data_IF_790413745768
#
_entry.id   IF_790413745768
#
_cell.length_a   1.000
_cell.length_b   1.000
_cell.length_c   1.000
_cell.angle_alpha   90.00
_cell.angle_beta   90.00
_cell.angle_gamma   90.00
#
_symmetry.space_group_name_H-M   'P 1'
#
loop_
_entity.id
_entity.type
_entity.pdbx_description
1 polymer ?
#
# COMPACT_ATOMS: atom_id res chain seq x y z
N UNK A 1 -124.50 -18.55 -51.79
CA UNK A 1 -123.90 -17.60 -51.78
C UNK A 1 -123.07 -17.80 -50.95
N UNK A 2 -122.28 -18.60 -51.45
CA UNK A 2 -120.90 -19.05 -50.21
C UNK A 2 -119.89 -19.82 -51.27
N UNK A 3 -119.35 -19.47 -52.24
CA UNK A 3 -118.44 -20.41 -53.15
C UNK A 3 -116.83 -19.02 -53.48
N UNK A 4 -117.65 -17.68 -52.96
CA UNK A 4 -116.58 -17.20 -53.45
C UNK A 4 -115.07 -16.99 -52.86
N UNK A 5 -115.42 -17.07 -50.82
CA UNK A 5 -114.08 -17.19 -49.90
C UNK A 5 -113.37 -18.40 -49.99
N UNK A 6 -113.51 -19.51 -50.33
CA UNK A 6 -112.13 -20.55 -50.37
C UNK A 6 -110.91 -20.64 -51.42
N UNK A 7 -111.67 -19.70 -52.63
CA UNK A 7 -109.91 -19.16 -53.55
C UNK A 7 -108.79 -18.43 -53.46
N UNK A 8 -109.62 -17.50 -52.55
CA UNK A 8 -108.41 -16.54 -51.72
C UNK A 8 -107.53 -16.63 -50.77
N UNK A 9 -108.30 -17.73 -50.26
CA UNK A 9 -107.43 -18.53 -48.72
C UNK A 9 -106.19 -19.24 -49.27
N UNK A 10 -106.22 -20.02 -50.59
CA UNK A 10 -104.82 -21.04 -50.86
C UNK A 10 -104.11 -20.40 -51.45
N UNK A 11 -104.71 -19.08 -52.44
CA UNK A 11 -103.24 -18.30 -53.05
C UNK A 11 -102.32 -17.51 -52.33
N UNK A 12 -102.79 -17.23 -50.81
CA UNK A 12 -102.12 -16.35 -50.00
C UNK A 12 -100.58 -17.36 -49.11
N UNK A 13 -101.58 -18.65 -49.04
CA UNK A 13 -100.40 -19.04 -48.45
C UNK A 13 -99.84 -20.41 -49.37
N UNK A 14 -99.84 -20.06 -50.42
CA UNK A 14 -98.45 -20.55 -51.06
C UNK A 14 -97.26 -19.23 -51.70
N UNK A 15 -97.57 -17.72 -51.21
CA UNK A 15 -97.08 -16.99 -51.83
C UNK A 15 -95.75 -17.28 -50.51
N UNK A 16 -95.98 -17.54 -49.09
CA UNK A 16 -94.86 -17.48 -47.76
C UNK A 16 -94.24 -18.58 -47.69
N UNK A 17 -93.65 -19.60 -48.57
CA UNK A 17 -93.40 -21.01 -48.45
C UNK A 17 -91.68 -20.33 -49.43
N UNK A 18 -91.67 -19.51 -50.43
CA UNK A 18 -90.72 -19.17 -51.33
C UNK A 18 -89.56 -17.77 -50.62
N UNK A 19 -89.54 -17.61 -49.17
CA UNK A 19 -88.70 -16.36 -48.79
C UNK A 19 -87.88 -16.76 -47.41
N UNK A 20 -87.51 -18.17 -47.66
CA UNK A 20 -86.56 -18.87 -46.89
C UNK A 20 -85.25 -19.17 -47.45
N UNK A 21 -84.48 -19.03 -47.86
CA UNK A 21 -83.44 -19.21 -48.59
C UNK A 21 -82.19 -17.80 -48.12
N UNK A 22 -81.87 -17.37 -47.10
CA UNK A 22 -81.30 -16.29 -46.75
C UNK A 22 -79.90 -17.18 -46.15
N UNK A 23 -79.00 -17.23 -47.47
CA UNK A 23 -77.52 -18.04 -46.60
C UNK A 23 -77.21 -16.84 -45.41
N UNK A 24 -77.27 -17.37 -44.50
CA UNK A 24 -76.61 -16.50 -43.94
C UNK A 24 -74.99 -16.97 -43.42
N UNK A 25 -74.56 -16.08 -43.83
CA UNK A 25 -72.65 -16.12 -44.43
C UNK A 25 -72.32 -16.70 -42.25
N UNK A 26 -71.69 -17.40 -42.06
CA UNK A 26 -71.42 -17.37 -40.83
C UNK A 26 -70.43 -16.34 -40.39
N UNK A 27 -71.06 -16.02 -39.47
CA UNK A 27 -69.41 -14.91 -38.78
C UNK A 27 -68.38 -15.17 -38.45
N UNK A 28 -68.10 -14.53 -39.18
CA UNK A 28 -65.99 -13.81 -39.37
C UNK A 28 -65.45 -14.32 -37.91
N UNK A 29 -64.65 -15.31 -37.92
CA UNK A 29 -63.55 -15.81 -37.07
C UNK A 29 -63.29 -14.42 -36.53
N UNK A 30 -63.03 -14.11 -34.56
CA UNK A 30 -63.09 -13.25 -34.58
C UNK A 30 -61.39 -13.34 -34.18
N UNK A 31 -61.04 -12.18 -35.00
CA UNK A 31 -59.05 -11.86 -35.10
C UNK A 31 -58.41 -12.41 -33.87
N UNK A 32 -57.01 -13.15 -34.57
CA UNK A 32 -56.76 -13.74 -33.53
C UNK A 32 -55.84 -12.61 -32.46
N UNK A 33 -56.20 -12.90 -31.14
CA UNK A 33 -55.82 -12.03 -30.17
C UNK A 33 -53.93 -12.75 -30.40
N UNK A 34 -53.05 -11.25 -30.35
CA UNK A 34 -51.98 -11.06 -30.48
C UNK A 34 -51.52 -10.87 -29.57
N UNK A 35 -50.87 -11.64 -28.66
CA UNK A 35 -49.83 -10.61 -27.18
C UNK A 35 -48.81 -9.72 -27.73
N UNK A 36 -49.35 -8.37 -27.39
CA UNK A 36 -48.07 -7.39 -27.49
C UNK A 36 -47.21 -6.78 -26.56
N UNK A 37 -46.17 -7.16 -26.70
CA UNK A 37 -44.90 -6.61 -25.63
C UNK A 37 -44.46 -5.40 -25.77
N UNK A 38 -44.69 -4.05 -25.16
CA UNK A 38 -44.39 -2.68 -25.19
C UNK A 38 -42.69 -2.93 -24.85
N UNK A 39 -41.99 -2.63 -25.72
CA UNK A 39 -40.58 -2.38 -25.84
C UNK A 39 -39.96 -1.29 -25.26
N UNK A 40 -39.79 -0.94 -23.75
CA UNK A 40 -39.73 0.29 -23.39
C UNK A 40 -38.08 0.38 -23.16
N UNK A 41 -37.13 1.45 -23.58
CA UNK A 41 -35.92 1.54 -23.20
C UNK A 41 -35.79 1.20 -22.12
N UNK A 42 -34.84 0.23 -21.62
CA UNK A 42 -34.30 0.30 -20.39
C UNK A 42 -32.66 0.35 -21.04
N UNK A 43 -32.03 0.91 -19.29
CA UNK A 43 -30.34 1.31 -19.43
C UNK A 43 -29.84 -0.49 -19.44
N UNK A 44 -29.34 -0.80 -19.81
CA UNK A 44 -28.76 -2.05 -19.60
C UNK A 44 -26.86 -1.73 -19.71
N UNK A 45 -26.56 -2.07 -18.55
CA UNK A 45 -25.20 -1.86 -17.56
C UNK A 45 -24.46 -2.86 -18.49
N UNK A 46 -23.66 -2.62 -19.58
CA UNK A 46 -22.43 -2.92 -20.09
C UNK A 46 -21.15 -3.64 -18.91
N UNK A 47 -21.63 -4.75 -18.45
CA UNK A 47 -20.24 -5.12 -17.97
C UNK A 47 -19.15 -5.88 -18.42
N UNK A 48 -18.21 -5.84 -18.56
CA UNK A 48 -16.73 -5.85 -19.15
C UNK A 48 -16.07 -6.54 -17.77
N UNK A 49 -15.58 -8.21 -18.17
CA UNK A 49 -14.61 -8.49 -17.29
C UNK A 49 -13.49 -8.38 -17.86
N UNK A 50 -12.45 -8.15 -16.96
CA UNK A 50 -11.20 -7.38 -17.47
C UNK A 50 -9.84 -8.46 -16.44
N UNK A 51 -8.96 -9.04 -16.94
CA UNK A 51 -7.98 -9.70 -16.32
C UNK A 51 -7.48 -8.77 -15.48
N UNK A 52 -7.25 -8.59 -14.51
CA UNK A 52 -6.28 -7.70 -13.45
C UNK A 52 -5.36 -8.05 -12.31
N UNK A 53 -4.22 -7.58 -11.82
CA UNK A 53 -3.52 -8.39 -10.77
C UNK A 53 -3.54 -7.45 -9.62
N UNK A 54 -3.55 -7.99 -8.41
CA UNK A 54 -3.58 -6.94 -7.21
C UNK A 54 -2.12 -6.35 -7.13
N UNK A 55 -1.50 -5.46 -7.07
CA UNK A 55 -0.26 -5.35 -6.61
C UNK A 55 -0.52 -4.25 -4.87
N UNK A 56 0.65 -4.39 -3.73
CA UNK A 56 0.58 -3.71 -2.82
C UNK A 56 1.14 -2.34 -2.85
N UNK A 57 0.24 -1.66 -2.09
CA UNK A 57 0.46 -0.59 -2.11
C UNK A 57 2.30 0.11 -2.03
N UNK A 58 2.65 -0.33 -1.17
CA UNK A 58 4.47 -0.33 -0.71
C UNK A 58 4.40 -1.70 -0.47
N UNK A 59 5.79 -1.64 -1.01
CA UNK A 59 6.84 -3.16 -0.44
C UNK A 59 8.10 -2.53 -0.21
N UNK A 60 8.53 -2.93 1.29
CA UNK A 60 9.70 -2.61 1.84
C UNK A 60 10.28 -3.81 2.17
N UNK A 61 11.66 -4.12 1.47
CA UNK A 61 12.69 -5.17 1.47
C UNK A 61 13.25 -4.43 2.74
N UNK A 62 13.26 -5.73 3.59
CA UNK A 62 14.23 -6.20 5.23
C UNK A 62 15.40 -6.34 4.86
N UNK A 63 16.47 -5.51 4.58
CA UNK A 63 18.01 -5.23 4.84
C UNK A 63 18.67 -5.22 5.90
N UNK A 64 20.15 -5.77 6.56
CA UNK A 64 20.75 -6.01 7.66
C UNK A 64 21.42 -4.31 6.94
N UNK A 65 22.09 -4.10 8.06
CA UNK A 65 22.87 -2.83 7.65
C UNK A 65 24.39 -3.01 8.45
N UNK A 66 24.56 -4.37 8.72
CA UNK A 66 25.68 -4.89 9.68
C UNK A 66 25.89 -5.92 9.29
N UNK A 67 26.85 -6.22 9.30
CA UNK A 67 27.35 -8.00 9.14
C UNK A 67 27.69 -8.49 10.78
N UNK A 68 26.65 -9.75 10.76
CA UNK A 68 26.54 -10.91 11.93
C UNK A 68 25.77 -11.86 11.61
N UNK A 69 25.37 -12.72 12.56
CA UNK A 69 24.62 -13.92 12.54
C UNK A 69 23.22 -13.34 13.14
N UNK A 70 22.22 -13.91 12.95
CA UNK A 70 21.03 -14.01 13.11
C UNK A 70 20.67 -15.06 14.14
N UNK A 71 20.41 -14.28 15.56
CA UNK A 71 20.12 -14.44 16.99
C UNK A 71 18.81 -15.36 17.13
N UNK A 72 17.85 -14.34 16.67
CA UNK A 72 16.77 -14.87 16.35
C UNK A 72 15.97 -14.15 15.49
N UNK A 73 14.35 -14.61 14.84
CA UNK A 73 13.24 -14.25 14.22
C UNK A 73 12.40 -14.15 15.36
N UNK A 74 11.47 -12.78 15.32
CA UNK A 74 10.68 -11.98 16.45
C UNK A 74 9.27 -12.05 15.75
N UNK A 75 8.90 -12.82 14.60
CA UNK A 75 7.38 -12.94 14.10
C UNK A 75 7.44 -13.90 13.48
N UNK A 76 6.12 -13.95 12.76
CA UNK A 76 5.76 -15.21 11.98
C UNK A 76 5.33 -15.04 10.88
N UNK A 77 5.93 -16.18 10.17
CA UNK A 77 6.02 -15.66 8.45
C UNK A 77 4.87 -15.47 8.15
N UNK A 78 3.92 -14.32 7.19
CA UNK A 78 2.84 -14.19 6.68
C UNK A 78 1.86 -13.70 7.55
N UNK A 79 2.32 -12.66 9.04
CA UNK A 79 1.83 -11.75 10.20
C UNK A 79 1.42 -10.85 9.52
N UNK A 80 0.73 -9.97 10.54
CA UNK A 80 0.44 -8.71 10.25
C UNK A 80 1.72 -8.05 11.02
N UNK A 81 2.17 -7.14 10.85
CA UNK A 81 4.02 -6.45 12.07
C UNK A 81 3.34 -4.96 11.07
N UNK A 82 3.89 -4.20 12.50
CA UNK A 82 3.21 -2.87 12.43
C UNK A 82 4.82 -2.15 12.20
N UNK A 83 4.96 -0.92 11.82
CA UNK A 83 6.26 -0.10 11.72
C UNK A 83 6.73 -0.31 13.19
N UNK A 84 8.38 0.42 13.26
CA UNK A 84 9.11 -0.15 14.40
C UNK A 84 9.20 -1.19 14.95
N UNK A 85 8.35 -2.45 14.93
CA UNK A 85 7.94 -3.58 15.63
C UNK A 85 9.30 -4.37 15.15
N UNK A 86 10.09 -4.92 16.16
CA UNK A 86 11.44 -5.64 16.18
C UNK A 86 11.13 -7.36 15.07
N UNK A 87 11.92 -7.44 14.48
CA UNK A 87 11.74 -8.83 12.93
C UNK A 87 13.19 -9.70 13.64
N UNK A 88 14.32 -9.00 13.53
CA UNK A 88 15.23 -9.51 13.79
C UNK A 88 15.94 -9.66 14.64
N UNK A 89 16.95 -9.94 15.51
CA UNK A 89 17.97 -10.03 16.22
C UNK A 89 19.56 -10.07 15.70
N UNK A 90 20.48 -9.43 15.59
CA UNK A 90 21.82 -10.32 15.17
C UNK A 90 22.98 -9.95 16.61
N UNK A 91 23.59 -10.91 16.58
CA UNK A 91 24.61 -11.20 17.88
C UNK A 91 25.45 -9.72 17.67
N UNK A 92 25.36 -9.33 19.00
CA UNK A 92 25.09 -7.67 19.24
C UNK A 92 26.59 -7.56 19.80
N UNK A 93 27.27 -8.75 20.58
CA UNK A 93 28.19 -8.98 21.28
C UNK A 93 29.71 -8.18 21.14
N UNK A 94 29.78 -8.06 19.61
CA UNK A 94 30.94 -7.42 18.90
C UNK A 94 30.85 -5.67 18.66
N UNK A 95 29.45 -5.84 18.89
CA UNK A 95 29.44 -4.27 18.64
C UNK A 95 28.97 -3.31 20.18
N UNK A 96 28.23 -4.14 21.24
CA UNK A 96 28.44 -3.85 22.48
C UNK A 96 29.85 -3.50 23.18
N UNK A 97 30.78 -4.41 22.69
CA UNK A 97 32.34 -4.29 22.85
C UNK A 97 33.20 -2.89 22.42
N UNK A 98 32.74 -2.62 21.17
CA UNK A 98 33.17 -1.46 20.42
C UNK A 98 32.63 -0.28 21.02
N UNK A 99 31.09 -0.24 21.11
CA UNK A 99 30.43 1.03 21.88
C UNK A 99 31.42 1.21 23.49
N UNK A 100 32.04 -0.10 23.82
CA UNK A 100 32.50 -0.02 25.10
C UNK A 100 33.94 0.24 25.18
N UNK A 101 34.87 0.05 24.30
CA UNK A 101 36.48 0.71 24.03
C UNK A 101 35.75 2.47 23.44
N UNK A 102 34.50 2.80 22.46
CA UNK A 102 34.62 4.27 22.63
C UNK A 102 34.78 5.31 23.55
N UNK A 103 33.44 4.54 24.64
CA UNK A 103 33.11 4.96 25.60
C UNK A 103 34.35 5.30 27.14
N UNK A 104 34.87 4.21 26.82
CA UNK A 104 36.30 3.91 27.71
C UNK A 104 36.95 5.37 26.66
N UNK A 105 37.35 5.58 25.66
CA UNK A 105 38.19 6.41 24.83
C UNK A 105 37.23 8.01 25.10
N UNK A 106 36.51 8.43 25.46
CA UNK A 106 35.66 9.08 25.42
C UNK A 106 36.27 9.40 26.99
N UNK A 107 36.14 9.32 28.00
CA UNK A 107 36.10 8.60 29.37
C UNK A 107 38.07 9.57 29.54
N UNK A 108 38.84 8.81 28.97
CA UNK A 108 40.25 9.27 28.92
C UNK A 108 40.35 10.84 28.01
N UNK A 109 39.41 11.23 27.42
CA UNK A 109 39.66 12.28 26.68
C UNK A 109 39.06 13.67 27.46
N UNK A 110 38.13 13.03 28.49
CA UNK A 110 37.59 14.10 29.41
C UNK A 110 38.36 13.88 30.60
N UNK A 111 39.05 13.14 31.02
CA UNK A 111 39.90 13.16 32.25
C UNK A 111 41.23 14.35 31.80
N UNK A 112 41.72 14.62 30.61
CA UNK A 112 42.55 15.06 29.83
C UNK A 112 42.06 16.69 29.67
N UNK A 113 40.75 17.04 29.50
CA UNK A 113 40.24 17.90 29.10
C UNK A 113 40.24 19.11 30.49
N UNK A 114 40.28 18.46 31.62
CA UNK A 114 40.48 19.18 33.33
C UNK A 114 41.53 19.46 33.60
N UNK A 115 42.86 18.93 33.24
CA UNK A 115 43.92 19.06 33.19
C UNK A 115 44.54 20.46 32.40
N UNK A 116 44.18 19.59 31.58
CA UNK A 116 44.65 20.79 30.23
C UNK A 116 43.93 21.98 30.50
N UNK A 117 43.39 22.64 30.91
CA UNK A 117 42.02 23.62 30.92
C UNK A 117 42.48 24.35 32.48
N UNK A 118 42.34 23.92 33.71
CA UNK A 118 43.38 24.39 34.80
C UNK A 118 45.12 24.58 34.40
N UNK A 119 45.69 23.95 33.50
CA UNK A 119 46.84 24.51 33.26
C UNK A 119 46.78 25.81 32.45
N UNK A 120 46.05 26.13 31.15
CA UNK A 120 45.38 27.01 30.35
C UNK A 120 45.31 28.37 31.70
N UNK A 121 44.49 28.21 32.62
CA UNK A 121 43.57 29.15 33.52
C UNK A 121 45.47 29.93 34.39
N UNK A 122 46.00 28.85 34.42
CA UNK A 122 47.19 29.26 35.40
C UNK A 122 47.99 29.93 34.86
N UNK A 123 48.62 29.56 33.60
CA UNK A 123 49.36 30.11 32.75
C UNK A 123 48.73 31.69 32.28
N UNK A 124 47.50 31.79 31.54
CA UNK A 124 46.58 32.87 31.57
C UNK A 124 47.12 33.79 32.79
N UNK A 125 46.96 33.30 33.97
CA UNK A 125 46.99 34.04 35.70
C UNK A 125 48.33 34.86 35.45
N UNK A 126 49.35 33.68 34.94
CA UNK A 126 51.12 33.57 35.40
C UNK A 126 51.38 35.26 34.42
N UNK A 127 50.89 35.10 33.07
CA UNK A 127 51.11 36.29 32.15
C UNK A 127 50.80 37.29 32.69
N UNK A 128 49.68 37.90 32.63
CA UNK A 128 49.07 38.64 33.53
C UNK A 128 50.35 39.32 34.87
N UNK A 129 51.20 38.70 35.34
CA UNK A 129 52.14 39.54 35.83
C UNK A 129 53.71 38.91 36.14
N UNK A 130 53.39 39.29 34.27
CA UNK A 130 54.88 38.44 33.60
C UNK A 130 56.17 37.37 34.27
N UNK A 131 55.12 36.31 34.56
CA UNK A 131 55.77 35.29 35.36
C UNK A 131 56.44 33.83 34.66
N UNK A 132 55.61 34.34 33.38
CA UNK A 132 55.55 33.07 32.27
C UNK A 132 55.21 34.00 31.24
N UNK A 133 56.59 33.56 29.74
CA UNK A 133 56.32 34.14 28.82
C UNK A 133 54.61 33.71 28.08
N UNK A 134 54.32 34.64 26.97
CA UNK A 134 53.16 35.07 26.17
C UNK A 134 53.24 33.41 25.29
N UNK A 135 54.50 32.73 24.80
CA UNK A 135 54.10 31.95 24.19
C UNK A 135 53.83 30.75 25.28
N UNK A 136 54.63 30.37 26.28
CA UNK A 136 53.88 29.50 26.83
C UNK A 136 52.79 29.09 27.22
N UNK A 137 51.75 30.09 27.49
CA UNK A 137 50.07 30.46 27.80
C UNK A 137 49.97 30.20 26.76
N UNK A 138 50.36 30.72 25.15
CA UNK A 138 49.43 30.37 23.92
C UNK A 138 48.94 28.85 24.06
N UNK A 139 50.64 27.99 24.32
CA UNK A 139 50.78 27.14 23.74
C UNK A 139 49.70 26.13 25.22
N UNK A 140 49.70 26.20 26.50
CA UNK A 140 48.74 25.63 27.36
C UNK A 140 47.49 25.94 26.85
N UNK A 141 47.06 27.09 26.18
CA UNK A 141 45.85 27.67 25.46
C UNK A 141 45.50 26.61 24.28
N UNK A 142 46.24 26.56 23.47
CA UNK A 142 46.20 25.74 22.35
C UNK A 142 45.78 23.75 22.66
N UNK A 143 46.43 23.64 23.57
CA UNK A 143 46.54 22.55 24.15
C UNK A 143 45.11 22.13 25.13
N UNK A 144 44.62 23.21 25.71
CA UNK A 144 43.46 23.11 26.46
C UNK A 144 42.46 23.18 25.22
N UNK A 145 42.26 23.57 24.03
CA UNK A 145 41.57 24.03 22.76
C UNK A 145 41.72 22.39 21.83
N UNK A 146 43.05 21.87 21.94
CA UNK A 146 43.17 20.46 21.37
C UNK A 146 42.57 19.55 22.46
N UNK A 147 42.23 19.28 22.98
CA UNK A 147 41.57 18.56 24.14
C UNK A 147 39.75 18.44 24.09
N UNK A 148 39.85 19.29 23.85
CA UNK A 148 38.13 19.72 23.81
C UNK A 148 37.71 19.28 22.54
N UNK A 149 38.54 19.42 21.76
CA UNK A 149 38.37 19.00 19.85
C UNK A 149 38.44 17.37 20.18
N UNK A 150 39.29 17.02 21.08
CA UNK A 150 39.51 15.48 21.06
C UNK A 150 37.99 14.77 21.74
N UNK A 151 37.79 15.62 23.36
CA UNK A 151 36.23 15.09 23.60
C UNK A 151 35.25 15.37 22.81
N UNK A 152 35.20 16.11 21.58
CA UNK A 152 33.97 16.21 20.70
C UNK A 152 34.36 15.24 19.31
N UNK A 153 35.30 14.98 19.03
CA UNK A 153 35.71 13.75 18.12
C UNK A 153 35.73 12.29 19.01
N UNK A 154 35.91 12.00 20.36
CA UNK A 154 35.38 11.03 21.04
C UNK A 154 34.31 10.78 20.60
N UNK A 155 32.88 12.00 21.67
CA UNK A 155 31.99 11.94 21.49
C UNK A 155 31.25 11.01 20.27
N UNK A 156 31.41 11.71 18.83
CA UNK A 156 31.44 11.44 17.85
C UNK A 156 31.62 9.72 17.79
N UNK A 157 32.30 9.40 18.01
CA UNK A 157 32.68 7.42 17.70
C UNK A 157 31.99 7.00 19.04
N UNK A 158 31.69 7.59 20.06
CA UNK A 158 30.65 6.47 20.89
C UNK A 158 29.35 6.90 20.08
N UNK A 159 28.69 8.02 19.56
CA UNK A 159 27.71 8.25 18.81
C UNK A 159 27.35 7.12 17.74
N UNK A 160 28.90 6.78 16.81
CA UNK A 160 28.87 5.98 15.57
C UNK A 160 28.75 4.51 16.11
N UNK A 161 29.81 4.11 17.46
CA UNK A 161 29.22 2.51 18.09
C UNK A 161 28.39 2.31 18.02
N UNK A 162 26.97 3.11 18.99
CA UNK A 162 25.76 3.21 19.49
C UNK A 162 25.18 2.64 18.22
N UNK A 163 24.85 3.70 16.46
CA UNK A 163 24.10 3.73 15.98
C UNK A 163 24.31 2.31 15.43
N UNK A 164 25.64 1.78 14.92
CA UNK A 164 26.22 -0.08 14.75
C UNK A 164 25.58 -0.97 16.14
N UNK A 165 25.28 -0.14 16.95
CA UNK A 165 24.72 -1.49 18.00
C UNK A 165 23.29 -1.50 17.47
N UNK A 166 22.80 -0.63 17.52
CA UNK A 166 21.23 -0.31 17.21
C UNK A 166 20.66 -0.72 16.04
N UNK A 167 22.13 -1.33 14.70
CA UNK A 167 21.38 -2.05 13.45
C UNK A 167 21.51 -3.23 13.83
N UNK A 168 21.57 -4.05 14.90
CA UNK A 168 21.97 -5.39 15.12
C UNK A 168 20.19 -5.79 15.81
N UNK A 169 19.75 -4.87 15.93
CA UNK A 169 18.06 -5.01 16.15
C UNK A 169 17.30 -4.11 14.87
N UNK A 170 16.98 -5.00 13.76
CA UNK A 170 16.25 -5.05 12.61
C UNK A 170 14.88 -5.19 12.89
N UNK A 171 14.00 -3.57 12.51
CA UNK A 171 12.90 -3.25 12.74
C UNK A 171 12.04 -3.00 11.58
N UNK A 172 10.69 -3.27 11.45
CA UNK A 172 9.66 -3.11 10.49
C UNK A 172 9.94 -1.38 9.65
N UNK A 173 9.93 -1.54 8.85
CA UNK A 173 10.31 -0.26 8.10
C UNK A 173 8.74 0.77 7.84
N UNK A 174 7.91 -0.33 7.56
CA UNK A 174 6.48 0.19 7.28
C UNK A 174 5.29 -0.98 8.04
N UNK A 175 4.72 -0.46 8.41
CA UNK A 175 3.16 -1.62 8.65
C UNK A 175 2.62 -2.30 7.26
N UNK A 176 2.53 -3.70 7.46
CA UNK A 176 2.24 -4.63 6.23
C UNK A 176 2.11 -5.76 7.18
N UNK A 177 1.88 -7.08 5.96
CA UNK A 177 2.14 -8.41 5.57
C UNK A 177 3.40 -8.79 5.51
N UNK A 178 3.99 -9.20 6.86
CA UNK A 178 5.45 -9.39 6.28
C UNK A 178 5.67 -10.91 5.46
N UNK A 179 6.38 -11.06 4.70
CA UNK A 179 6.56 -12.45 3.56
C UNK A 179 6.96 -13.59 4.64
N UNK A 180 7.69 -14.77 3.70
CA UNK A 180 8.63 -15.33 4.27
C UNK A 180 9.91 -15.04 4.83
N UNK A 181 10.61 -15.53 5.79
CA UNK A 181 12.28 -15.06 5.91
C UNK A 181 13.00 -16.04 4.94
N UNK A 182 14.41 -15.67 4.23
CA UNK A 182 14.99 -16.26 3.49
C UNK A 182 15.93 -16.62 4.18
N UNK A 183 16.14 -15.99 5.71
CA UNK A 183 17.08 -16.59 6.24
C UNK A 183 16.67 -17.24 7.71
N UNK A 184 17.46 -18.01 8.31
CA UNK A 184 17.18 -18.50 9.64
C UNK A 184 17.95 -18.10 10.77
N UNK A 185 17.14 -18.38 11.39
CA UNK A 185 18.40 -18.29 13.22
C UNK A 185 19.46 -18.91 13.03
N UNK A 186 21.20 -18.49 13.26
CA UNK A 186 22.15 -18.70 13.31
C UNK A 186 22.71 -18.52 11.54
N UNK A 187 21.76 -18.14 10.84
CA UNK A 187 22.80 -17.71 9.34
C UNK A 187 23.40 -16.25 9.46
N UNK A 188 24.90 -16.23 9.02
CA UNK A 188 25.11 -14.94 8.10
C UNK A 188 24.81 -14.26 7.50
N UNK A 189 24.77 -12.79 8.01
CA UNK A 189 23.86 -11.96 6.85
C UNK A 189 25.27 -10.96 7.09
N UNK A 190 25.11 -10.04 6.14
CA UNK A 190 26.33 -9.50 5.83
C UNK A 190 25.84 -7.88 5.25
N UNK A 191 26.00 -6.25 5.42
CA UNK A 191 25.98 -5.22 5.32
C UNK A 191 25.39 -5.41 3.47
N UNK A 192 24.41 -4.47 3.43
CA UNK A 192 23.71 -4.78 2.18
C UNK A 192 23.73 -5.67 0.63
N UNK A 193 23.42 -6.56 1.56
CA UNK A 193 23.76 -8.03 0.53
C UNK A 193 22.37 -8.30 -0.36
N UNK A 194 22.58 -8.73 -1.82
CA UNK A 194 21.44 -8.59 -2.91
C UNK A 194 20.08 -9.12 -2.34
N UNK A 195 19.78 -10.11 -1.24
CA UNK A 195 18.55 -11.02 -0.58
C UNK A 195 18.22 -10.21 0.47
N UNK A 196 17.37 -9.71 -0.08
CA UNK A 196 16.63 -9.33 1.17
C UNK A 196 16.30 -10.22 2.54
N UNK A 197 16.38 -10.13 4.20
CA UNK A 197 15.78 -10.77 4.95
C UNK A 197 14.36 -11.59 5.32
N UNK A 198 13.78 -9.95 4.97
CA UNK A 198 12.41 -10.55 4.33
C UNK A 198 11.28 -9.33 3.33
N UNK A 199 10.33 -9.35 2.95
CA UNK A 199 9.66 -8.59 2.41
C UNK A 199 8.35 -7.95 3.26
N UNK A 200 7.82 -7.00 3.38
CA UNK A 200 6.59 -6.85 3.93
C UNK A 200 6.28 -5.59 2.87
N UNK A 201 4.68 -6.29 2.37
CA UNK A 201 4.29 -5.58 1.73
C UNK A 201 2.39 -5.07 2.79
N UNK A 202 2.17 -3.36 2.05
CA UNK A 202 1.37 -3.07 2.47
C UNK A 202 -0.33 -3.56 1.72
N UNK A 203 -1.36 -4.30 2.89
CA UNK A 203 -2.04 -4.68 1.69
C UNK A 203 -3.77 -4.64 2.15
N UNK A 204 -3.79 -2.97 3.46
CA UNK A 204 -4.50 -2.38 3.65
C UNK A 204 -5.49 -1.52 2.26
N UNK A 205 -4.10 -1.32 1.43
CA UNK A 205 -4.99 -0.46 0.18
C UNK A 205 -4.13 -1.03 -0.66
N UNK A 206 -4.33 -1.50 -2.22
CA UNK A 206 -3.98 -1.75 -3.31
C UNK A 206 -4.06 -1.43 -4.43
N UNK A 207 -3.07 -1.54 -5.44
CA UNK A 207 -3.42 -1.16 -6.73
C UNK A 207 -4.23 -2.59 -7.41
N UNK A 208 -5.37 -2.22 -8.05
CA UNK A 208 -5.59 -2.67 -9.53
C UNK A 208 -4.88 -2.68 -10.93
N UNK A 209 -3.75 -3.11 -11.16
CA UNK A 209 -3.43 -3.04 -12.74
C UNK A 209 -4.05 -4.15 -13.53
N UNK A 210 -4.75 -3.28 -13.94
CA UNK A 210 -6.08 -4.02 -15.62
C UNK A 210 -5.50 -3.47 -16.76
N UNK A 211 -5.05 -4.55 -17.47
CA UNK A 211 -4.43 -4.46 -19.25
C UNK A 211 -5.84 -4.94 -20.01
N UNK A 212 -6.01 -3.71 -21.08
CA UNK A 212 -6.78 -3.84 -21.66
C UNK A 212 -5.75 -3.96 -23.36
N UNK A 213 -6.28 -3.73 -24.35
CA UNK A 213 -6.00 -3.31 -25.59
C UNK A 213 -6.43 -1.78 -25.92
N UNK A 214 -5.10 -1.24 -26.56
CA UNK A 214 -5.13 0.39 -27.00
C UNK A 214 -6.72 0.44 -27.79
N UNK A 215 -7.50 -0.60 -28.54
CA UNK A 215 -8.46 -0.41 -28.79
C UNK A 215 -10.00 -0.24 -28.20
N UNK A 216 -9.98 -1.46 -26.81
CA UNK A 216 -10.58 -1.31 -25.69
C UNK A 216 -10.79 0.31 -25.22
N UNK A 217 -9.82 0.78 -25.20
CA UNK A 217 -9.81 2.06 -24.12
C UNK A 217 -10.04 2.81 -24.95
N UNK A 218 -10.17 2.54 -26.28
CA UNK A 218 -10.40 4.20 -26.94
C UNK A 218 -12.01 3.91 -26.94
N UNK A 219 -12.73 2.95 -27.13
CA UNK A 219 -14.10 2.73 -27.06
C UNK A 219 -14.56 2.65 -25.86
N UNK A 220 -14.31 2.80 -25.12
CA UNK A 220 -14.38 2.65 -23.35
C UNK A 220 -14.72 4.51 -23.15
N UNK A 221 -13.35 4.64 -23.83
CA UNK A 221 -13.42 6.60 -24.05
C UNK A 221 -14.50 7.23 -24.73
N UNK A 222 -14.80 6.41 -25.52
CA UNK A 222 -15.76 7.45 -26.73
C UNK A 222 -17.13 7.09 -25.88
N UNK A 223 -17.32 5.61 -25.00
CA UNK A 223 -18.59 5.14 -24.92
C UNK A 223 -18.52 6.48 -23.45
N UNK A 224 -17.87 7.01 -22.76
CA UNK A 224 -17.64 7.49 -21.82
C UNK A 224 -18.24 9.31 -22.05
N UNK A 225 -17.82 9.73 -22.95
CA UNK A 225 -18.08 10.87 -23.56
C UNK A 225 -19.34 10.72 -24.27
N UNK A 226 -19.71 9.52 -24.39
CA UNK A 226 -21.31 9.33 -25.17
C UNK A 226 -22.49 9.62 -23.98
N UNK A 227 -21.70 9.67 -22.75
CA UNK A 227 -22.73 9.95 -21.85
C UNK A 227 -23.12 8.54 -20.93
N UNK A 228 -22.64 7.38 -21.11
CA UNK A 228 -22.43 5.70 -21.01
C UNK A 228 -22.17 5.55 -19.79
N UNK A 229 -21.20 6.06 -18.96
CA UNK A 229 -20.94 5.57 -18.25
C UNK A 229 -21.15 5.71 -17.07
N UNK A 230 -21.26 5.57 -16.06
CA UNK A 230 -21.08 5.92 -14.77
C UNK A 230 -19.73 5.82 -13.63
N UNK A 231 -19.02 6.66 -13.47
CA UNK A 231 -17.93 7.29 -12.80
C UNK A 231 -17.73 6.20 -11.86
N UNK A 232 -18.61 5.36 -10.75
CA UNK A 232 -18.90 4.77 -9.74
C UNK A 232 -18.69 3.85 -9.70
N UNK A 233 -18.40 2.59 -10.00
CA UNK A 233 -18.42 1.24 -10.48
C UNK A 233 -17.07 0.43 -10.19
N UNK A 234 -15.51 1.61 -9.91
CA UNK A 234 -14.49 1.11 -9.70
C UNK A 234 -14.16 1.21 -8.04
N UNK A 235 -14.89 0.02 -7.05
CA UNK A 235 -14.55 -0.64 -6.31
C UNK A 235 -13.55 -1.66 -6.60
#
# INVERSE_FOLDING_TARGET
MQKGIFVGLLACASALALGGCGEQSPPAPPPPSVGVVELTMQNAPLMTELPGRIAALETAEVRPQINGIIRRRLFAEGAQVRAGQMLYEIEDAPYRAALGQAQGALARAQASIRATALQAQRYRDLVGINAVSRQEADNAAASAQQARADVAAQQAAVQAARVNQDFTRIRAPISGRIGRSLFTPGALVQAGQADPLATIQRTDIVYVDVTQSAAQIIDLKQAMKAGGSDRKSVV
#
